data_IF_669928630148
#
_entry.id   IF_669928630148
#
_cell.length_a   1.000
_cell.length_b   1.000
_cell.length_c   1.000
_cell.angle_alpha   90.00
_cell.angle_beta   90.00
_cell.angle_gamma   90.00
#
_symmetry.space_group_name_H-M   'P 1'
#
loop_
_entity.id
_entity.type
_entity.pdbx_description
1 polymer ?
#
# COMPACT_ATOMS: atom_id res chain seq x y z
N UNK A 1 -23.99 -5.33 10.06
CA UNK A 1 -23.07 -5.86 8.39
C UNK A 1 -21.87 -5.80 8.74
N UNK A 2 -21.44 -7.12 9.13
CA UNK A 2 -19.99 -7.42 9.65
C UNK A 2 -19.00 -7.47 8.28
N UNK A 3 -18.52 -5.99 8.23
CA UNK A 3 -17.47 -5.97 7.26
C UNK A 3 -16.14 -7.28 7.03
N UNK A 4 -16.51 -8.20 6.07
CA UNK A 4 -16.25 -9.34 6.34
C UNK A 4 -14.09 -9.22 5.57
N UNK A 5 -13.62 -9.03 6.69
CA UNK A 5 -11.76 -9.10 6.32
C UNK A 5 -11.75 -7.91 5.42
N UNK A 6 -10.64 -6.84 5.96
CA UNK A 6 -9.91 -6.29 5.73
C UNK A 6 -8.76 -7.06 4.70
N UNK A 7 -8.69 -6.74 3.66
CA UNK A 7 -7.97 -7.84 2.96
C UNK A 7 -7.31 -6.58 2.18
N UNK A 8 -5.93 -6.34 1.53
CA UNK A 8 -5.58 -6.25 0.22
C UNK A 8 -6.19 -7.05 -1.28
N UNK A 9 -6.28 -5.73 -2.11
CA UNK A 9 -6.53 -6.75 -3.17
C UNK A 9 -5.53 -7.45 -4.21
N UNK A 10 -5.66 -8.45 -4.45
CA UNK A 10 -3.80 -9.10 -5.01
C UNK A 10 -4.03 -8.74 -6.29
N UNK A 11 -4.82 -7.84 -7.17
CA UNK A 11 -4.98 -7.25 -8.30
C UNK A 11 -3.79 -6.06 -8.67
N UNK A 12 -3.48 -5.40 -7.48
CA UNK A 12 -2.36 -4.06 -7.08
C UNK A 12 -0.96 -5.07 -7.19
N UNK A 13 -0.95 -5.88 -7.71
CA UNK A 13 0.75 -6.26 -7.66
C UNK A 13 0.92 -6.22 -9.09
N UNK A 14 2.07 -5.22 -9.33
CA UNK A 14 2.52 -4.11 -10.26
C UNK A 14 2.13 -2.97 -10.85
N UNK A 15 1.25 -2.45 -9.85
CA UNK A 15 0.57 -1.12 -10.10
C UNK A 15 1.58 -0.41 -9.84
N UNK A 16 1.33 1.08 -9.91
CA UNK A 16 2.14 2.05 -9.31
C UNK A 16 1.14 2.76 -8.19
N UNK A 17 1.55 3.09 -7.12
CA UNK A 17 0.98 3.92 -6.20
C UNK A 17 1.42 5.43 -5.64
N UNK A 18 0.56 5.78 -5.32
CA UNK A 18 0.95 7.15 -4.67
C UNK A 18 0.50 6.79 -3.18
N UNK A 19 1.61 6.81 -2.20
CA UNK A 19 1.18 7.03 -0.55
C UNK A 19 2.10 8.09 0.15
N UNK A 20 0.32 8.99 1.19
CA UNK A 20 0.10 9.44 1.20
C UNK A 20 0.20 9.41 3.31
N UNK A 21 0.37 10.24 3.92
CA UNK A 21 -0.05 10.60 5.28
C UNK A 21 1.23 10.23 6.34
N UNK A 22 0.35 9.13 7.66
CA UNK A 22 1.18 8.92 8.48
C UNK A 22 0.37 7.18 8.63
N UNK A 23 1.21 6.32 8.66
CA UNK A 23 1.36 5.51 9.61
C UNK A 23 0.79 4.94 11.03
N UNK A 24 0.57 4.12 11.29
CA UNK A 24 0.41 3.70 12.56
C UNK A 24 1.52 4.07 13.88
N UNK A 25 2.89 3.47 13.21
CA UNK A 25 4.14 4.38 14.02
C UNK A 25 4.64 5.27 13.64
N UNK A 26 3.97 6.18 13.45
CA UNK A 26 4.01 7.26 13.13
C UNK A 26 5.13 8.36 12.34
N UNK A 27 5.42 7.39 10.88
CA UNK A 27 6.12 7.38 9.72
C UNK A 27 5.63 8.57 8.77
N UNK A 28 5.88 9.10 8.54
CA UNK A 28 5.70 10.24 7.31
C UNK A 28 5.87 9.59 5.71
N UNK A 29 4.65 9.57 5.08
CA UNK A 29 4.82 8.83 3.84
C UNK A 29 4.66 10.18 2.82
N UNK A 30 5.42 10.04 1.79
CA UNK A 30 4.65 11.62 0.66
C UNK A 30 5.64 10.85 -0.44
N UNK A 31 4.95 9.94 -0.89
CA UNK A 31 6.49 9.00 -1.78
C UNK A 31 5.28 7.75 -2.91
N UNK A 32 5.90 8.28 -4.10
CA UNK A 32 5.68 7.02 -5.13
C UNK A 32 6.06 5.12 -4.94
N UNK A 33 5.38 4.39 -5.42
CA UNK A 33 6.25 3.06 -4.81
C UNK A 33 5.44 2.10 -5.99
N UNK A 34 5.84 1.04 -6.39
CA UNK A 34 5.40 -0.04 -6.84
C UNK A 34 5.20 -0.86 -6.07
N UNK A 35 4.09 -1.44 -6.61
CA UNK A 35 3.35 -2.92 -5.39
C UNK A 35 4.13 -4.05 -6.22
N UNK A 36 4.95 -5.17 -5.15
CA UNK A 36 5.57 -5.96 -5.78
C UNK A 36 4.80 -7.19 -5.61
N UNK A 37 4.81 -7.18 -3.82
CA UNK A 37 3.82 -8.55 -3.25
C UNK A 37 2.57 -7.84 -2.82
N UNK A 38 1.43 -8.86 -2.73
CA UNK A 38 0.08 -8.36 -1.91
C UNK A 38 -0.08 -9.99 -0.85
N UNK A 39 -0.43 -10.12 0.19
CA UNK A 39 -0.90 -11.04 1.15
C UNK A 39 -1.89 -10.74 1.73
N UNK A 40 -2.36 -11.27 2.54
CA UNK A 40 -3.45 -10.62 3.06
C UNK A 40 -3.90 -9.72 3.80
N UNK A 41 -2.91 -9.05 4.38
CA UNK A 41 -2.79 -8.29 5.70
C UNK A 41 -1.98 -6.90 5.26
N UNK A 42 -0.94 -7.87 4.61
CA UNK A 42 0.01 -6.45 4.00
C UNK A 42 0.34 -6.96 2.56
N UNK A 43 0.98 -5.70 2.48
CA UNK A 43 1.46 -5.03 0.72
C UNK A 43 3.47 -4.96 0.94
N UNK A 44 3.92 -5.27 0.26
CA UNK A 44 5.58 -5.36 -0.06
C UNK A 44 5.59 -4.04 -1.71
N UNK A 45 5.65 -2.85 -0.73
CA UNK A 45 6.31 -1.73 -2.19
C UNK A 45 7.99 -1.57 -2.59
N UNK A 46 7.79 -1.06 -3.14
CA UNK A 46 9.48 -0.38 -3.36
C UNK A 46 9.84 1.13 -4.33
N UNK A 47 9.67 1.92 -3.38
CA UNK A 47 9.80 3.10 -3.22
C UNK A 47 10.59 3.80 -4.75
N UNK A 48 10.50 4.66 -5.09
CA UNK A 48 11.38 5.43 -5.99
C UNK A 48 12.64 5.69 -5.20
N UNK A 49 13.41 5.81 -4.11
CA UNK A 49 14.65 5.51 -3.64
C UNK A 49 15.10 4.39 -3.99
N UNK A 50 14.32 2.83 -4.05
CA UNK A 50 14.38 1.70 -4.57
C UNK A 50 14.53 0.84 -3.29
N UNK A 51 14.40 1.68 -2.42
CA UNK A 51 14.06 1.21 -1.32
C UNK A 51 12.93 0.16 -0.96
N UNK A 52 12.15 -0.76 -0.14
CA UNK A 52 11.77 -2.06 0.06
C UNK A 52 10.99 -1.80 1.42
N UNK A 53 9.89 -1.60 1.51
CA UNK A 53 8.85 -1.23 2.63
C UNK A 53 7.50 -2.54 2.20
N UNK A 54 7.06 -2.78 3.95
CA UNK A 54 6.13 -2.90 4.21
C UNK A 54 5.18 -2.54 4.69
N UNK A 55 3.63 -2.48 4.06
CA UNK A 55 3.05 -1.71 4.46
C UNK A 55 1.86 -2.49 4.81
N UNK A 56 1.06 -2.46 6.01
CA UNK A 56 -0.04 -3.56 7.12
C UNK A 56 -1.37 -2.54 6.75
N UNK A 57 -2.40 -3.64 6.63
CA UNK A 57 -3.68 -2.79 6.53
C UNK A 57 -4.16 -2.37 7.85
N UNK A 58 -3.28 -2.21 8.93
CA UNK A 58 -3.61 -1.19 9.19
C UNK A 58 -3.10 0.14 9.92
N UNK A 59 -1.82 0.32 8.84
CA UNK A 59 -1.80 1.72 8.41
C UNK A 59 -2.64 2.49 8.03
N UNK A 60 -3.58 2.03 7.23
CA UNK A 60 -4.46 3.07 6.63
C UNK A 60 -5.56 3.27 7.59
N UNK A 61 -5.88 2.14 8.76
CA UNK A 61 -6.60 2.63 10.10
C UNK A 61 -6.07 3.79 10.85
N UNK A 62 -4.41 4.07 10.61
CA UNK A 62 -4.05 5.45 11.31
C UNK A 62 -4.17 6.51 10.57
N UNK A 63 -4.20 6.68 8.97
CA UNK A 63 -4.63 7.74 8.52
C UNK A 63 -3.54 8.14 7.37
N UNK A 64 -3.16 6.15 6.98
CA UNK A 64 -2.27 6.20 5.80
C UNK A 64 -3.10 6.41 4.72
N UNK A 65 -2.99 7.07 3.39
CA UNK A 65 -3.67 7.29 2.51
C UNK A 65 -3.04 6.38 1.19
N UNK A 66 -3.62 6.07 0.21
CA UNK A 66 -3.09 4.92 -1.03
C UNK A 66 -4.10 5.05 -2.26
N UNK A 67 -3.13 5.92 -3.24
CA UNK A 67 -3.90 6.06 -4.79
C UNK A 67 -3.23 5.28 -5.52
N UNK A 68 -4.17 4.45 -6.49
CA UNK A 68 -3.39 3.98 -7.33
C UNK A 68 -3.40 4.85 -9.16
N UNK A 69 -2.18 5.41 -9.42
CA UNK A 69 -1.24 6.23 -10.24
C UNK A 69 -1.14 5.46 -11.71
N UNK A 70 -0.89 4.02 -11.33
CA UNK A 70 -0.96 3.39 -12.85
C UNK A 70 -0.93 2.29 -12.71
N UNK A 71 -2.41 1.91 -13.50
CA UNK A 71 -2.59 0.24 -13.53
C UNK A 71 -1.77 -0.65 -14.30
N UNK A 72 -1.21 -1.86 -14.42
CA UNK A 72 -0.86 -2.29 -15.41
C UNK A 72 -1.82 -2.92 -16.31
N UNK A 73 -1.37 -2.36 -17.75
CA UNK A 73 -2.89 -2.77 -18.65
C UNK A 73 -2.51 -4.39 -18.95
N UNK A 74 -2.68 -5.32 -18.65
CA UNK A 74 -3.10 -7.02 -18.70
C UNK A 74 -2.64 -7.09 -20.46
#
# INVERSE_FOLDING_TARGET
MFIAKKEFDRSLIGNAVYISGYDKDGYEWDTYALVRTVTLDTMTVVLDTTETEVIRIDDFDAGLKMEVVWERKE
#
